data_IF_112742844942
#
_entry.id   IF_112742844942
#
_cell.length_a   1.000
_cell.length_b   1.000
_cell.length_c   1.000
_cell.angle_alpha   90.00
_cell.angle_beta   90.00
_cell.angle_gamma   90.00
#
_symmetry.space_group_name_H-M   'P 1'
#
loop_
_entity.id
_entity.type
_entity.pdbx_description
1 polymer ?
#
# COMPACT_ATOMS: atom_id res chain seq x y z
N UNK A 1 14.57 16.02 -24.55
CA UNK A 1 13.57 16.07 -24.17
C UNK A 1 12.89 14.91 -23.57
N UNK A 2 12.97 13.66 -23.54
CA UNK A 2 12.71 12.15 -22.81
C UNK A 2 12.38 13.01 -20.80
N UNK A 3 13.44 13.52 -20.56
CA UNK A 3 14.06 13.47 -19.21
C UNK A 3 12.67 14.16 -18.70
N UNK A 4 12.04 15.21 -19.46
CA UNK A 4 11.07 16.22 -18.27
C UNK A 4 9.39 15.40 -18.89
N UNK A 5 9.25 14.34 -19.27
CA UNK A 5 8.43 13.57 -19.10
C UNK A 5 8.09 12.42 -18.26
N UNK A 6 9.59 12.43 -17.80
CA UNK A 6 9.61 11.17 -16.37
C UNK A 6 8.85 12.26 -15.19
N UNK A 7 8.24 11.60 -14.41
CA UNK A 7 8.03 11.82 -13.06
C UNK A 7 8.97 12.26 -12.09
N UNK A 8 10.12 11.54 -11.68
CA UNK A 8 10.91 12.26 -11.11
C UNK A 8 12.31 12.28 -11.45
N UNK A 9 12.79 13.18 -10.87
CA UNK A 9 14.94 13.83 -11.32
C UNK A 9 15.66 12.00 -11.10
N UNK A 10 15.44 11.25 -9.77
CA UNK A 10 16.23 10.33 -9.68
C UNK A 10 16.22 9.09 -10.80
N UNK A 11 15.13 9.05 -11.45
CA UNK A 11 14.22 8.15 -12.96
C UNK A 11 14.72 9.11 -14.14
N UNK A 12 15.71 10.04 -14.10
CA UNK A 12 15.87 10.77 -15.18
C UNK A 12 17.28 10.86 -15.89
N UNK A 13 17.81 10.01 -14.94
CA UNK A 13 19.39 9.93 -15.28
C UNK A 13 19.60 8.91 -16.56
N UNK A 14 20.66 9.26 -17.09
CA UNK A 14 20.77 8.28 -18.74
C UNK A 14 22.32 7.74 -18.11
N UNK A 15 22.74 6.70 -19.33
CA UNK A 15 23.99 6.11 -19.30
C UNK A 15 24.25 6.08 -20.60
N UNK A 16 25.40 6.74 -20.85
CA UNK A 16 25.81 7.16 -22.35
C UNK A 16 27.01 5.93 -22.62
N UNK A 17 26.47 4.67 -23.17
CA UNK A 17 27.08 3.39 -23.25
C UNK A 17 28.85 3.56 -24.22
N UNK A 18 28.33 4.44 -25.11
CA UNK A 18 29.22 4.92 -25.71
C UNK A 18 30.71 5.77 -25.55
N UNK A 19 30.22 6.28 -24.49
CA UNK A 19 31.07 7.53 -23.97
C UNK A 19 31.75 7.07 -22.71
N UNK A 20 30.50 5.87 -21.76
CA UNK A 20 30.93 5.82 -20.30
C UNK A 20 30.79 6.48 -19.59
N UNK A 21 29.81 7.14 -19.85
CA UNK A 21 29.37 8.81 -18.72
C UNK A 21 28.01 8.54 -18.77
N UNK A 22 27.64 9.39 -17.41
CA UNK A 22 26.12 9.17 -16.99
C UNK A 22 25.75 10.65 -17.54
N UNK A 23 24.47 11.07 -18.37
CA UNK A 23 23.82 12.29 -18.26
C UNK A 23 22.88 12.65 -17.54
N UNK A 24 22.80 13.31 -16.86
CA UNK A 24 21.42 13.92 -15.75
C UNK A 24 21.79 15.43 -16.09
N UNK A 25 20.58 15.47 -17.40
CA UNK A 25 19.95 17.01 -17.66
C UNK A 25 19.27 17.68 -16.21
N UNK A 26 18.34 17.02 -15.11
CA UNK A 26 17.86 17.49 -14.64
C UNK A 26 17.88 17.71 -12.92
N UNK A 27 19.58 16.89 -12.35
CA UNK A 27 20.18 17.04 -11.47
C UNK A 27 19.55 15.80 -10.51
N UNK A 28 19.41 14.30 -10.89
CA UNK A 28 18.95 13.60 -10.34
C UNK A 28 20.07 12.58 -9.76
N UNK A 29 21.29 13.05 -10.12
CA UNK A 29 22.36 12.37 -9.47
C UNK A 29 22.22 12.34 -7.95
N UNK A 30 22.66 14.05 -7.56
CA UNK A 30 22.27 14.29 -6.63
C UNK A 30 21.32 13.92 -5.49
N UNK A 31 20.07 14.23 -6.60
CA UNK A 31 18.75 13.61 -5.40
C UNK A 31 19.07 11.87 -5.35
N UNK A 32 19.63 11.53 -6.43
CA UNK A 32 19.66 9.53 -5.62
C UNK A 32 21.29 9.54 -4.28
N UNK A 33 22.35 11.09 -4.59
CA UNK A 33 22.89 10.51 -3.05
C UNK A 33 22.37 11.20 -2.15
N UNK A 34 21.51 11.63 -2.01
CA UNK A 34 20.32 12.18 -0.69
C UNK A 34 19.47 11.62 -0.61
N UNK A 35 19.36 10.45 -0.88
CA UNK A 35 17.89 9.51 -1.06
C UNK A 35 17.06 10.65 -1.10
N UNK A 36 16.41 11.47 -2.33
CA UNK A 36 15.31 12.24 -2.27
C UNK A 36 14.58 11.88 -3.49
N UNK A 37 13.69 12.28 -3.61
CA UNK A 37 12.33 12.16 -4.68
C UNK A 37 11.97 13.60 -5.26
N UNK A 38 12.00 14.12 -5.81
CA UNK A 38 12.19 15.55 -6.19
C UNK A 38 11.58 15.23 -7.50
N UNK A 39 10.45 16.00 -8.43
CA UNK A 39 9.63 15.76 -9.39
C UNK A 39 10.40 16.89 -10.32
N UNK A 40 10.39 15.93 -11.93
CA UNK A 40 10.83 17.01 -12.99
C UNK A 40 10.67 18.47 -13.40
N UNK A 41 9.56 18.56 -13.21
CA UNK A 41 8.99 20.33 -13.01
C UNK A 41 8.20 20.28 -11.47
N UNK A 42 7.04 21.61 -11.37
CA UNK A 42 6.50 21.88 -10.42
C UNK A 42 5.57 20.71 -9.88
N UNK A 43 5.46 20.16 -9.17
CA UNK A 43 5.06 18.58 -8.72
C UNK A 43 3.27 18.65 -8.86
N UNK A 44 3.09 19.62 -8.32
CA UNK A 44 1.48 20.37 -8.61
C UNK A 44 1.17 19.97 -10.41
N UNK A 45 2.36 20.40 -11.09
CA UNK A 45 1.82 20.24 -12.70
C UNK A 45 2.42 18.82 -12.93
N UNK A 46 3.06 18.46 -12.48
CA UNK A 46 3.73 16.95 -12.64
C UNK A 46 2.39 15.75 -11.96
N UNK A 47 2.33 15.88 -10.61
CA UNK A 47 1.02 15.22 -10.76
C UNK A 47 -0.46 15.31 -11.13
N UNK A 48 -0.57 16.21 -11.95
CA UNK A 48 -2.00 16.77 -12.59
C UNK A 48 -1.83 16.63 -14.23
N UNK A 49 -0.68 16.52 -14.11
CA UNK A 49 -0.48 15.58 -16.15
C UNK A 49 -0.85 13.89 -15.91
N UNK A 50 -0.71 12.87 -14.82
CA UNK A 50 -1.06 12.02 -14.76
C UNK A 50 -1.47 11.31 -13.42
N UNK A 51 -2.35 11.20 -12.58
CA UNK A 51 -2.98 10.71 -11.22
C UNK A 51 -2.23 9.32 -11.07
N UNK A 52 -1.98 8.64 -11.85
CA UNK A 52 -0.95 7.28 -11.40
C UNK A 52 0.55 7.52 -10.62
N UNK A 53 0.97 8.94 -11.08
CA UNK A 53 2.43 9.56 -11.05
C UNK A 53 2.41 9.33 -9.20
N UNK A 54 0.98 9.40 -8.67
CA UNK A 54 0.73 9.43 -7.22
C UNK A 54 1.37 8.26 -6.56
N UNK A 55 0.36 6.64 -7.29
CA UNK A 55 0.89 5.66 -6.62
C UNK A 55 2.62 5.32 -6.66
N UNK A 56 2.81 5.91 -8.21
CA UNK A 56 4.25 6.04 -8.63
C UNK A 56 5.32 6.02 -7.47
N UNK A 57 4.65 7.98 -6.74
CA UNK A 57 5.45 8.27 -5.83
C UNK A 57 5.70 7.43 -4.15
N UNK A 58 4.21 6.64 -3.81
CA UNK A 58 4.50 6.09 -3.07
C UNK A 58 5.24 4.87 -3.16
N UNK A 59 5.19 3.90 -4.58
CA UNK A 59 5.67 2.70 -5.11
C UNK A 59 7.67 3.12 -4.92
N UNK A 60 7.84 4.10 -5.66
CA UNK A 60 9.54 4.45 -6.01
C UNK A 60 10.21 4.26 -4.41
N UNK A 61 9.11 5.78 -3.38
CA UNK A 61 9.49 5.84 -2.27
C UNK A 61 9.90 4.56 -1.30
N UNK A 62 8.66 3.19 -1.39
CA UNK A 62 9.12 1.76 -1.11
C UNK A 62 10.00 1.07 -1.54
N UNK A 63 10.29 1.14 -2.90
CA UNK A 63 11.29 0.31 -3.65
C UNK A 63 12.61 0.76 -2.94
N UNK A 64 12.62 2.20 -2.96
CA UNK A 64 14.46 2.60 -2.64
C UNK A 64 14.56 3.12 -1.85
N UNK A 65 13.78 3.17 -0.77
CA UNK A 65 13.61 3.91 0.62
C UNK A 65 13.92 5.33 0.55
N UNK A 66 13.66 6.09 -0.65
CA UNK A 66 13.92 7.39 -0.47
C UNK A 66 12.85 8.11 -0.10
N UNK A 67 13.28 9.32 0.60
CA UNK A 67 12.10 10.34 0.92
C UNK A 67 11.47 11.49 0.09
N UNK A 68 10.32 11.80 -0.26
CA UNK A 68 9.68 12.83 -1.22
C UNK A 68 10.39 14.34 -0.65
N UNK A 69 10.76 14.82 -1.49
CA UNK A 69 10.63 16.76 -0.89
C UNK A 69 9.29 17.31 -0.60
N UNK A 70 9.27 18.38 0.45
CA UNK A 70 8.14 19.19 0.67
C UNK A 70 7.49 19.40 -0.44
N UNK A 71 7.52 19.94 -1.82
CA UNK A 71 7.06 20.08 -2.81
C UNK A 71 6.19 19.19 -3.52
N UNK A 72 6.73 17.84 -3.27
CA UNK A 72 6.94 16.58 -3.51
C UNK A 72 5.36 15.90 -2.95
N UNK A 73 5.28 16.00 -1.69
CA UNK A 73 4.50 16.24 -0.26
C UNK A 73 2.86 16.80 -1.15
N UNK A 74 3.46 18.34 -1.04
CA UNK A 74 2.15 19.10 -0.95
C UNK A 74 1.58 19.06 -2.47
N UNK A 75 3.04 18.46 -3.80
CA UNK A 75 1.75 18.27 -5.08
C UNK A 75 0.94 17.51 -5.27
N UNK A 76 1.55 16.14 -4.42
CA UNK A 76 1.05 15.00 -4.15
C UNK A 76 -0.53 15.16 -3.61
N UNK A 77 -0.37 15.63 -2.26
CA UNK A 77 -1.55 16.23 -0.96
C UNK A 77 -2.60 17.76 -2.09
N UNK A 78 -2.30 17.66 -3.12
CA UNK A 78 -3.22 19.15 -3.77
C UNK A 78 -3.74 18.14 -4.92
N UNK A 79 -3.20 17.16 -5.20
CA UNK A 79 -3.53 16.03 -6.68
C UNK A 79 -4.54 15.12 -6.12
N UNK A 80 -4.10 14.56 -5.24
CA UNK A 80 -4.90 13.06 -4.73
C UNK A 80 -6.05 12.50 -5.07
N UNK A 81 -6.94 13.37 -5.31
CA UNK A 81 -7.99 12.99 -5.85
C UNK A 81 -8.28 12.41 -7.26
N UNK A 82 -7.06 13.04 -8.38
CA UNK A 82 -6.72 12.57 -9.58
C UNK A 82 -6.61 11.04 -9.57
N UNK A 83 -6.31 10.70 -8.79
CA UNK A 83 -6.13 8.66 -9.21
C UNK A 83 -7.61 8.29 -8.92
N UNK A 84 -8.82 8.89 -8.91
CA UNK A 84 -10.00 8.26 -9.37
C UNK A 84 -10.18 7.77 -10.63
N UNK A 85 -9.36 8.61 -11.89
CA UNK A 85 -9.66 8.99 -12.90
C UNK A 85 -8.71 7.76 -13.46
N UNK A 86 -7.99 6.92 -12.84
CA UNK A 86 -7.18 6.19 -13.10
C UNK A 86 -8.13 4.79 -13.23
N UNK A 87 -7.50 3.82 -14.41
CA UNK A 87 -8.33 2.48 -14.23
C UNK A 87 -7.89 1.26 -13.14
N UNK A 88 -8.75 0.80 -12.36
CA UNK A 88 -8.30 0.26 -11.05
C UNK A 88 -7.39 -1.02 -11.17
N UNK A 89 -6.87 -1.56 -12.50
CA UNK A 89 -5.85 -2.38 -12.80
C UNK A 89 -4.72 -1.80 -12.44
N UNK A 90 -4.28 -0.82 -13.35
CA UNK A 90 -3.12 0.48 -13.00
C UNK A 90 -2.77 0.61 -11.53
N UNK A 91 -4.08 0.68 -10.70
CA UNK A 91 -3.66 1.15 -9.67
C UNK A 91 -3.18 -0.16 -8.93
N UNK A 92 -4.15 -1.58 -8.87
CA UNK A 92 -4.05 -2.46 -8.37
C UNK A 92 -2.05 -3.05 -9.01
N UNK A 93 -1.95 -3.19 -9.96
CA UNK A 93 -0.31 -3.50 -10.19
C UNK A 93 0.74 -2.43 -9.59
N UNK A 94 0.14 -1.32 -9.19
CA UNK A 94 1.03 -0.57 -8.09
C UNK A 94 0.85 -0.51 -6.75
N UNK A 95 -0.12 -0.92 -6.45
CA UNK A 95 -0.43 -1.65 -4.95
C UNK A 95 0.57 -2.89 -4.83
N UNK A 96 0.01 -3.99 -5.95
CA UNK A 96 1.05 -5.29 -5.82
C UNK A 96 2.48 -5.03 -5.66
N UNK A 97 3.34 -4.29 -6.57
CA UNK A 97 4.71 -3.69 -6.21
C UNK A 97 5.46 -2.79 -5.05
N UNK A 98 4.12 -1.78 -4.56
CA UNK A 98 4.25 -1.30 -3.38
C UNK A 98 4.30 -2.88 -2.01
N UNK A 99 3.39 -3.40 -2.08
CA UNK A 99 3.50 -4.45 -1.15
C UNK A 99 4.67 -5.54 -1.25
N UNK A 100 5.17 -5.61 -2.22
CA UNK A 100 6.50 -6.69 -2.23
C UNK A 100 8.07 -6.24 -2.42
N UNK A 101 8.31 -4.66 -2.24
CA UNK A 101 8.93 -3.45 -2.08
C UNK A 101 10.17 -3.89 -1.79
N UNK A 102 10.08 -4.74 -0.18
CA UNK A 102 10.88 -4.65 0.50
C UNK A 102 12.06 -5.93 -0.39
N UNK A 103 12.06 -6.53 -1.15
CA UNK A 103 12.36 -7.13 -2.08
C UNK A 103 13.84 -6.13 -2.73
N UNK A 104 13.61 -5.28 -2.94
CA UNK A 104 14.02 -4.12 -3.50
C UNK A 104 15.49 -3.29 -2.57
N UNK A 105 15.81 -2.21 -3.14
CA UNK A 105 16.74 -1.33 -2.02
C UNK A 105 16.03 -0.62 -1.07
N UNK A 106 14.47 -0.49 -0.79
CA UNK A 106 14.18 -0.09 0.03
C UNK A 106 14.08 -1.00 1.40
N UNK A 107 14.26 -2.31 1.46
CA UNK A 107 14.54 -2.82 2.51
C UNK A 107 13.32 -3.37 3.20
N UNK A 108 13.02 -4.11 4.36
CA UNK A 108 12.12 -4.16 5.27
C UNK A 108 10.68 -3.26 5.06
N UNK A 109 11.17 -2.39 5.22
CA UNK A 109 10.52 -1.17 5.48
C UNK A 109 9.20 -0.67 4.20
N UNK A 110 9.74 -1.07 2.94
CA UNK A 110 9.27 -0.59 2.29
C UNK A 110 7.53 -0.94 1.89
N UNK A 111 6.73 -1.72 2.14
CA UNK A 111 5.74 -1.86 2.31
C UNK A 111 4.87 -0.72 2.88
N UNK A 112 5.42 -0.94 4.43
CA UNK A 112 4.90 -0.11 5.06
C UNK A 112 4.93 1.37 4.55
N UNK A 113 6.59 1.75 4.31
CA UNK A 113 6.47 3.42 3.76
C UNK A 113 5.49 3.53 2.73
N UNK A 114 5.97 2.82 1.82
CA UNK A 114 4.52 2.92 0.47
C UNK A 114 3.15 3.22 1.13
N UNK A 115 2.99 2.37 1.98
CA UNK A 115 1.28 2.38 2.07
C UNK A 115 1.29 3.69 3.16
N UNK A 116 2.10 4.29 4.48
CA UNK A 116 2.05 5.23 5.02
C UNK A 116 2.01 6.86 4.41
N UNK A 117 3.05 6.39 2.92
CA UNK A 117 2.94 7.82 2.26
C UNK A 117 1.75 8.00 1.21
N UNK A 118 0.93 6.88 0.59
CA UNK A 118 -0.55 6.97 0.46
C UNK A 118 -1.63 7.44 0.99
N UNK A 119 -1.35 7.29 2.60
CA UNK A 119 -2.39 7.32 3.56
C UNK A 119 -2.14 9.31 3.77
N UNK A 120 -0.63 9.42 4.00
CA UNK A 120 -0.32 11.10 4.10
C UNK A 120 -0.50 11.52 3.22
N UNK A 121 -0.53 11.42 2.04
CA UNK A 121 -0.97 11.87 0.82
C UNK A 121 -2.18 12.17 0.51
N UNK A 122 -3.48 11.76 1.19
CA UNK A 122 -4.58 11.04 1.25
C UNK A 122 -5.38 10.65 0.14
N UNK A 123 -4.16 10.01 -0.36
CA UNK A 123 -4.33 8.99 -1.88
C UNK A 123 -4.98 7.52 -1.17
N UNK A 124 -4.75 7.17 -0.40
CA UNK A 124 -5.10 5.67 0.35
C UNK A 124 -6.80 6.00 0.50
N UNK A 125 -7.28 7.52 1.04
CA UNK A 125 -8.35 7.33 1.06
C UNK A 125 -9.37 7.30 -0.52
N UNK A 126 -8.53 7.80 -1.60
CA UNK A 126 -9.42 7.39 -2.56
C UNK A 126 -8.96 5.85 -2.73
N UNK A 127 -8.53 5.35 -2.77
CA UNK A 127 -8.56 4.12 -3.31
C UNK A 127 -8.88 2.88 -2.50
N UNK A 128 -9.06 3.34 -1.19
CA UNK A 128 -9.71 2.33 -0.19
C UNK A 128 -10.49 3.01 1.03
N UNK A 129 -11.42 3.79 0.83
CA UNK A 129 -12.04 4.23 1.47
C UNK A 129 -12.59 3.29 3.26
N UNK A 130 -13.02 2.47 2.74
CA UNK A 130 -13.39 1.11 3.42
C UNK A 130 -12.13 1.05 4.40
N UNK A 131 -10.81 0.79 4.35
CA UNK A 131 -9.54 0.71 5.19
C UNK A 131 -9.37 1.99 6.08
N UNK A 132 -9.59 3.72 5.34
CA UNK A 132 -9.75 4.48 5.67
C UNK A 132 -10.65 4.67 6.59
N UNK A 133 -11.47 4.31 6.83
CA UNK A 133 -12.43 4.42 7.87
C UNK A 133 -11.94 4.01 9.92
N UNK A 134 -10.67 2.89 8.87
CA UNK A 134 -9.56 2.81 10.13
C UNK A 134 -9.27 4.03 10.96
N UNK A 135 -8.98 5.03 10.24
CA UNK A 135 -7.89 5.96 10.57
C UNK A 135 -8.45 6.64 11.74
N UNK A 136 -7.55 6.93 13.08
CA UNK A 136 -8.22 7.55 13.74
C UNK A 136 -9.09 6.70 14.87
N UNK A 137 -9.57 5.21 14.37
CA UNK A 137 -10.28 4.81 14.75
C UNK A 137 -9.88 4.11 16.27
N UNK A 138 -10.12 4.67 17.65
CA UNK A 138 -8.70 3.84 18.73
C UNK A 138 -9.35 2.52 18.93
N UNK A 139 -8.68 1.45 19.01
CA UNK A 139 -8.97 0.16 19.65
C UNK A 139 -9.00 0.57 21.35
N UNK A 140 -9.19 -0.82 21.91
CA UNK A 140 -9.31 -0.95 23.10
C UNK A 140 -7.83 -0.97 23.44
N UNK A 141 -7.71 -0.01 24.51
CA UNK A 141 -5.84 0.43 25.05
C UNK A 141 -5.40 -0.73 25.59
N UNK A 142 -5.82 -1.49 25.92
CA UNK A 142 -5.08 -2.77 26.66
C UNK A 142 -4.89 -3.84 26.43
N UNK A 143 -5.22 -3.81 24.67
CA UNK A 143 -4.64 -4.75 23.86
C UNK A 143 -4.09 -3.94 22.54
N UNK A 144 -4.53 -3.07 22.28
CA UNK A 144 -3.61 -2.37 20.54
C UNK A 144 -2.68 -0.82 20.91
N UNK A 145 -1.75 -0.22 20.66
CA UNK A 145 -0.96 0.47 20.94
C UNK A 145 -1.88 1.54 19.84
N UNK A 146 -2.23 1.09 18.46
CA UNK A 146 -2.53 1.67 17.74
C UNK A 146 -3.89 2.09 17.19
N UNK A 147 -4.20 2.62 16.52
CA UNK A 147 -5.76 3.42 15.31
C UNK A 147 -5.97 1.29 14.84
N UNK A 148 -7.06 1.55 14.35
CA UNK A 148 -7.29 0.14 13.21
C UNK A 148 -6.28 0.27 12.15
N UNK A 149 -6.13 1.20 11.22
CA UNK A 149 -5.37 1.41 10.10
C UNK A 149 -3.85 1.14 10.25
N UNK A 150 -3.57 2.21 11.53
CA UNK A 150 -1.74 1.91 11.72
C UNK A 150 -1.47 0.65 12.41
N UNK A 151 -2.58 -0.05 12.72
CA UNK A 151 -2.27 -1.50 12.89
C UNK A 151 -2.06 -2.19 11.80
N UNK A 152 -2.85 -2.08 11.16
CA UNK A 152 -3.01 -2.64 9.55
C UNK A 152 -1.78 -2.79 8.72
N UNK A 153 -1.36 -1.55 8.85
CA UNK A 153 -0.08 -0.99 7.51
C UNK A 153 1.14 -1.52 8.72
N UNK A 154 1.58 -1.51 10.09
CA UNK A 154 1.99 -2.11 10.64
C UNK A 154 2.34 -3.78 10.57
N UNK A 155 0.58 -4.57 10.14
CA UNK A 155 1.00 -6.51 10.05
C UNK A 155 1.26 -6.08 8.76
N UNK A 156 1.39 -5.26 7.91
CA UNK A 156 1.71 -5.38 6.48
C UNK A 156 3.84 -5.63 6.62
N UNK A 157 4.18 -4.85 7.06
CA UNK A 157 5.94 -5.18 7.31
C UNK A 157 6.35 -6.31 7.75
N UNK A 158 5.04 -6.95 8.63
CA UNK A 158 5.86 -7.86 9.36
C UNK A 158 5.26 -9.23 8.33
N UNK A 159 4.35 -8.81 7.74
CA UNK A 159 3.75 -10.09 6.96
C UNK A 159 4.24 -10.58 5.78
N UNK A 160 4.67 -12.06 5.55
CA UNK A 160 5.31 -12.64 4.29
C UNK A 160 4.45 -12.47 3.14
N UNK A 161 5.26 -12.26 1.71
CA UNK A 161 4.87 -11.44 0.30
C UNK A 161 3.34 -12.07 0.18
N UNK A 162 3.46 -13.18 0.14
CA UNK A 162 2.02 -13.94 0.16
C UNK A 162 0.74 -13.65 0.63
N UNK A 163 0.79 -13.27 1.87
CA UNK A 163 -0.44 -12.92 2.64
C UNK A 163 -0.39 -11.57 3.16
N UNK A 164 -0.04 -10.91 2.32
CA UNK A 164 0.60 -8.84 3.10
C UNK A 164 -0.60 -8.70 2.52
N UNK A 165 -1.92 -8.74 1.39
CA UNK A 165 -3.38 -8.39 1.18
C UNK A 165 -4.25 -8.96 2.53
N UNK A 166 -3.99 -10.08 3.10
CA UNK A 166 -4.61 -10.40 4.04
C UNK A 166 -4.13 -9.64 5.06
N UNK A 167 -3.20 -9.38 5.58
CA UNK A 167 -2.09 -8.87 6.75
C UNK A 167 -2.71 -7.10 6.79
N UNK A 168 -2.99 -6.51 5.46
CA UNK A 168 -3.42 -5.40 5.20
C UNK A 168 -4.96 -5.24 5.48
N UNK A 169 -5.78 -6.00 5.21
CA UNK A 169 -7.25 -6.35 5.08
C UNK A 169 -7.76 -6.60 6.54
N UNK A 170 -7.43 -7.34 7.13
CA UNK A 170 -7.96 -8.65 8.21
C UNK A 170 -9.03 -7.42 9.28
N UNK A 171 -8.84 -6.46 9.38
CA UNK A 171 -9.18 -5.72 10.56
C UNK A 171 -10.43 -4.67 9.81
N UNK A 172 -10.34 -4.47 8.63
CA UNK A 172 -11.82 -3.50 7.41
C UNK A 172 -12.52 -3.90 8.12
N UNK A 173 -13.26 -4.88 8.45
CA UNK A 173 -14.80 -4.49 9.08
C UNK A 173 -14.63 -4.65 10.48
N UNK A 174 -13.87 -3.97 11.32
CA UNK A 174 -13.74 -3.46 12.57
C UNK A 174 -14.81 -2.08 12.56
N UNK A 175 -14.06 -1.27 11.49
CA UNK A 175 -14.69 0.27 11.53
C UNK A 175 -16.62 0.18 11.84
N UNK A 176 -16.90 -0.71 10.36
CA UNK A 176 -17.90 -1.10 9.85
C UNK A 176 -18.61 -1.71 11.15
N UNK A 177 -18.47 -2.56 12.30
CA UNK A 177 -19.33 -3.46 13.18
C UNK A 177 -19.20 -2.28 14.33
N UNK A 178 -18.42 -1.86 14.56
CA UNK A 178 -18.20 -0.54 15.76
C UNK A 178 -19.34 0.64 15.18
N UNK A 179 -19.06 0.95 14.27
CA UNK A 179 -20.15 1.70 14.02
C UNK A 179 -21.54 1.25 13.95
N UNK A 180 -21.88 0.32 13.57
CA UNK A 180 -23.37 -0.48 13.46
C UNK A 180 -23.80 -1.05 14.55
N UNK A 181 -22.83 -1.54 15.90
CA UNK A 181 -23.06 -2.59 16.57
C UNK A 181 -22.06 -2.14 17.89
N UNK A 182 -21.50 -0.74 17.81
CA UNK A 182 -20.77 -0.39 19.11
C UNK A 182 -19.46 -1.84 19.70
N UNK A 183 -19.21 -2.50 18.29
CA UNK A 183 -18.34 -3.22 19.52
C UNK A 183 -18.01 -4.13 17.89
N UNK A 184 -16.16 -4.83 17.80
CA UNK A 184 -16.10 -5.35 17.25
C UNK A 184 -16.19 -7.09 16.88
N UNK A 185 -17.37 -7.59 17.34
CA UNK A 185 -18.01 -8.83 16.57
C UNK A 185 -17.90 -9.08 15.53
N UNK A 186 -17.86 -10.11 15.33
CA UNK A 186 -18.18 -10.33 13.77
C UNK A 186 -17.38 -9.92 12.42
N UNK A 187 -16.19 -8.80 13.17
CA UNK A 187 -15.52 -8.15 11.97
C UNK A 187 -14.57 -9.20 11.15
N UNK A 188 -14.22 -10.69 11.45
CA UNK A 188 -13.46 -11.33 10.48
C UNK A 188 -14.62 -11.77 9.44
N UNK A 189 -16.06 -11.77 9.67
CA UNK A 189 -16.80 -11.90 8.95
C UNK A 189 -17.03 -10.65 7.52
N UNK A 190 -17.55 -9.62 8.32
CA UNK A 190 -17.67 -8.30 7.34
C UNK A 190 -16.34 -7.91 7.12
N UNK A 191 -15.24 -8.07 7.42
CA UNK A 191 -13.86 -7.82 6.81
C UNK A 191 -13.66 -8.59 5.82
N UNK A 192 -13.80 -10.00 5.49
CA UNK A 192 -13.98 -11.06 4.52
C UNK A 192 -14.93 -10.47 3.28
N UNK A 193 -15.92 -9.81 3.65
CA UNK A 193 -16.98 -9.75 2.48
C UNK A 193 -16.56 -8.14 1.88
N UNK A 194 -16.07 -7.28 2.31
CA UNK A 194 -15.54 -6.21 2.42
C UNK A 194 -14.60 -6.30 1.34
N UNK A 195 -13.52 -6.91 1.89
CA UNK A 195 -12.48 -7.42 1.36
C UNK A 195 -12.41 -7.42 -0.10
N UNK A 196 -13.36 -8.85 0.09
CA UNK A 196 -13.65 -9.44 -1.39
C UNK A 196 -14.60 -8.57 -3.01
N UNK A 197 -15.35 -7.56 -1.78
CA UNK A 197 -15.32 -6.06 -2.53
C UNK A 197 -14.49 -5.11 -3.41
N UNK A 198 -13.41 -4.86 -2.43
CA UNK A 198 -12.34 -3.89 -2.35
C UNK A 198 -11.03 -4.76 -3.70
N UNK A 199 -11.09 -6.09 -3.23
CA UNK A 199 -10.40 -6.57 -4.32
C UNK A 199 -10.85 -6.87 -6.34
N UNK A 200 -12.04 -7.32 -5.71
CA UNK A 200 -12.77 -7.19 -6.90
C UNK A 200 -12.91 -5.46 -8.03
N UNK A 201 -13.27 -4.11 -7.27
CA UNK A 201 -13.46 -3.35 -7.90
C UNK A 201 -11.94 -3.15 -8.11
N UNK A 202 -10.66 -3.36 -7.51
CA UNK A 202 -9.55 -3.10 -7.99
C UNK A 202 -8.98 -4.52 -9.11
N UNK A 203 -9.81 -5.17 -9.78
CA UNK A 203 -9.60 -6.34 -10.78
C UNK A 203 -8.70 -7.34 -10.24
N UNK A 204 -8.26 -7.61 -8.72
CA UNK A 204 -7.29 -8.81 -8.49
C UNK A 204 -8.18 -9.86 -9.33
N UNK A 205 -6.89 -10.74 -9.21
CA UNK A 205 -7.09 -12.52 -9.64
C UNK A 205 -8.09 -12.87 -8.35
N UNK A 206 -9.13 -13.53 -8.87
CA UNK A 206 -10.34 -14.67 -8.13
C UNK A 206 -9.24 -15.43 -7.65
N UNK A 207 -8.37 -15.76 -7.40
CA UNK A 207 -7.59 -16.96 -6.64
C UNK A 207 -7.07 -16.10 -5.45
N UNK A 208 -6.48 -14.89 -5.61
CA UNK A 208 -6.11 -14.15 -4.76
C UNK A 208 -7.02 -13.68 -3.71
N UNK A 209 -8.38 -13.25 -4.43
CA UNK A 209 -9.34 -13.04 -3.79
C UNK A 209 -9.85 -13.96 -2.99
N UNK A 210 -10.18 -15.02 -3.01
CA UNK A 210 -10.44 -15.81 -2.18
C UNK A 210 -9.42 -16.27 -1.36
N UNK A 211 -8.56 -16.19 -1.35
CA UNK A 211 -7.20 -16.57 -0.42
C UNK A 211 -7.19 -15.53 0.48
N UNK A 212 -7.28 -14.30 0.16
CA UNK A 212 -7.57 -13.39 1.19
C UNK A 212 -9.01 -13.19 1.97
N UNK A 213 -10.00 -13.62 1.52
CA UNK A 213 -11.06 -13.14 2.34
C UNK A 213 -10.68 -14.94 3.29
N UNK A 214 -10.26 -16.02 3.07
CA UNK A 214 -10.21 -16.80 3.78
C UNK A 214 -9.88 -16.75 4.63
N UNK A 215 -8.10 -15.90 4.85
CA UNK A 215 -7.49 -15.65 5.61
C UNK A 215 -7.92 -14.81 6.80
N UNK A 216 -8.37 -13.90 6.54
CA UNK A 216 -9.79 -12.81 7.09
C UNK A 216 -10.46 -13.54 7.66
N UNK A 217 -11.36 -14.64 7.48
CA UNK A 217 -12.34 -15.22 8.27
C UNK A 217 -11.23 -16.32 9.09
N UNK A 218 -10.21 -16.20 9.47
CA UNK A 218 -9.85 -17.25 10.21
C UNK A 218 -8.54 -16.60 11.17
N UNK A 219 -8.44 -15.24 10.95
CA UNK A 219 -7.21 -14.59 11.49
C UNK A 219 -7.34 -14.41 13.16
N UNK A 220 -9.04 -14.41 13.57
CA UNK A 220 -9.51 -14.56 15.08
C UNK A 220 -9.48 -15.98 15.50
N UNK A 221 -9.49 -16.89 14.57
CA UNK A 221 -9.14 -18.49 15.27
C UNK A 221 -7.35 -19.04 15.91
N UNK A 222 -8.11 -19.44 17.37
CA UNK A 222 -6.54 -19.84 18.22
C UNK A 222 -6.82 -21.08 17.97
N UNK A 223 -5.76 -21.03 16.82
CA UNK A 223 -4.71 -22.76 16.58
C UNK A 223 -3.81 -22.32 17.90
N UNK A 224 -4.76 -23.38 18.61
CA UNK A 224 -4.19 -23.77 19.85
C UNK A 224 -2.73 -25.03 19.60
N UNK A 225 -1.58 -23.84 19.81
CA UNK A 225 -0.53 -24.69 19.56
C UNK A 225 -0.11 -26.32 20.31
N UNK A 226 -1.57 -27.09 20.72
CA UNK A 226 -1.60 -28.06 20.56
C UNK A 226 -2.29 -28.91 20.20
N UNK A 227 -2.65 -28.12 18.93
CA UNK A 227 -3.89 -28.37 18.25
C UNK A 227 -2.83 -29.33 16.83
N UNK A 228 -3.77 -30.84 16.70
CA UNK A 228 -3.02 -31.64 16.04
C UNK A 228 -2.54 -31.31 14.61
N UNK A 229 -1.86 -31.71 14.18
CA UNK A 229 -1.95 -30.84 12.23
C UNK A 229 -2.82 -31.60 11.40
N UNK A 230 -3.53 -32.46 11.41
CA UNK A 230 -4.78 -33.28 11.06
C UNK A 230 -6.00 -32.46 11.49
N UNK A 231 -6.17 -31.80 12.65
CA UNK A 231 -7.28 -30.58 13.42
C UNK A 231 -6.90 -29.58 12.07
N UNK A 232 -6.15 -29.23 12.33
CA UNK A 232 -5.37 -27.99 11.28
C UNK A 232 -5.30 -27.95 9.73
N UNK A 233 -5.12 -28.61 9.91
CA UNK A 233 -4.84 -29.47 8.02
C UNK A 233 -6.68 -29.21 7.32
N UNK A 234 -7.67 -29.97 8.46
CA UNK A 234 -9.00 -30.17 8.09
C UNK A 234 -9.55 -28.56 7.79
N UNK A 235 -9.19 -27.71 8.99
CA UNK A 235 -9.87 -26.47 9.39
C UNK A 235 -9.64 -25.42 8.15
N UNK A 236 -8.41 -25.60 7.68
CA UNK A 236 -7.67 -25.10 6.52
C UNK A 236 -8.50 -25.52 4.65
N UNK A 237 -9.10 -26.72 4.91
CA UNK A 237 -9.31 -27.27 3.78
C UNK A 237 -10.91 -27.39 3.76
N UNK A 238 -11.41 -27.25 4.88
CA UNK A 238 -12.72 -26.92 4.94
C UNK A 238 -13.50 -25.13 4.20
N UNK A 239 -11.99 -24.74 4.47
CA UNK A 239 -12.38 -22.92 3.92
C UNK A 239 -11.73 -23.01 2.44
N UNK A 240 -11.07 -24.08 2.03
CA UNK A 240 -10.49 -23.75 0.65
C UNK A 240 -10.96 -24.56 -0.32
#
# INVERSE_FOLDING_TARGET
RDARRRDFCANAVYYDIQKDEFIDPLGGIPDIQKHILRTVAPAKKVFGEDGLRLMRLARIAAETGFSPDEECLEGARANHMLIRDIVPERIFQELCRILSSDEKAGGEDGPYRGLSLLRETGVLHEIAPELALGDELDQRKDFHKYDVLEHSLRCVRYAPPDIRFAALLHDVGKPYCFYRDGNFHAHPEEGARIAGEMLSRWKAPKKLTEETKTLILLHMRDFDLNMRESKVRRELITHY
#
